data_IF_034464406229
#
_entry.id   IF_034464406229
#
_cell.length_a   1.000
_cell.length_b   1.000
_cell.length_c   1.000
_cell.angle_alpha   90.00
_cell.angle_beta   90.00
_cell.angle_gamma   90.00
#
_symmetry.space_group_name_H-M   'P 1'
#
loop_
_entity.id
_entity.type
_entity.pdbx_description
1 polymer ?
#
# COMPACT_ATOMS: atom_id res chain seq x y z
N UNK A 1 -21.73 33.58 -37.04
CA UNK A 1 -20.80 32.27 -36.48
C UNK A 1 -21.25 32.42 -35.26
N UNK A 2 -21.82 31.57 -34.40
CA UNK A 2 -22.36 31.18 -33.19
C UNK A 2 -21.72 30.78 -32.16
N UNK A 3 -20.65 31.33 -31.64
CA UNK A 3 -19.80 30.84 -30.19
C UNK A 3 -20.79 29.79 -29.30
N UNK A 4 -20.25 28.59 -29.36
CA UNK A 4 -21.72 27.51 -28.77
C UNK A 4 -20.79 27.56 -27.60
N UNK A 5 -21.92 27.88 -26.20
CA UNK A 5 -21.80 28.43 -25.17
C UNK A 5 -21.37 26.82 -23.95
N UNK A 6 -21.43 25.61 -24.61
CA UNK A 6 -21.74 24.52 -23.74
C UNK A 6 -19.78 23.95 -23.78
N UNK A 7 -18.86 24.03 -24.34
CA UNK A 7 -17.94 23.47 -23.67
C UNK A 7 -17.22 23.35 -22.12
N UNK A 8 -17.91 22.57 -21.66
CA UNK A 8 -17.73 22.20 -20.13
C UNK A 8 -16.26 22.19 -20.20
N UNK A 9 -15.67 23.35 -19.80
CA UNK A 9 -14.05 22.88 -19.52
C UNK A 9 -13.74 22.38 -18.43
N UNK A 10 -13.15 20.91 -19.00
CA UNK A 10 -12.67 19.91 -18.51
C UNK A 10 -11.77 20.78 -16.52
N UNK A 11 -12.36 20.00 -15.83
CA UNK A 11 -11.84 20.52 -14.50
C UNK A 11 -10.59 20.42 -14.40
N UNK A 12 -8.99 21.48 -14.50
CA UNK A 12 -7.44 21.01 -14.63
C UNK A 12 -7.53 19.87 -13.37
N UNK A 13 -8.21 19.90 -12.21
CA UNK A 13 -7.43 19.23 -11.02
C UNK A 13 -7.57 17.56 -11.59
N UNK A 14 -8.11 17.04 -12.62
CA UNK A 14 -7.88 15.47 -12.30
C UNK A 14 -6.59 14.98 -11.76
N UNK A 15 -4.99 15.23 -12.13
CA UNK A 15 -4.11 14.87 -11.33
C UNK A 15 -4.11 14.91 -9.98
N UNK A 16 -4.65 16.19 -9.22
CA UNK A 16 -4.48 16.28 -7.78
C UNK A 16 -5.49 15.20 -7.23
N UNK A 17 -6.45 14.79 -7.61
CA UNK A 17 -7.64 14.08 -6.76
C UNK A 17 -7.17 12.67 -6.98
N UNK A 18 -6.42 12.26 -8.29
CA UNK A 18 -5.94 10.81 -8.74
C UNK A 18 -4.62 10.80 -7.49
N UNK A 19 -3.76 11.68 -7.27
CA UNK A 19 -2.64 11.53 -6.41
C UNK A 19 -3.14 11.66 -4.64
N UNK A 20 -4.37 12.41 -4.20
CA UNK A 20 -5.10 12.86 -2.94
C UNK A 20 -5.98 11.18 -2.36
N UNK A 21 -6.10 10.68 -3.89
CA UNK A 21 -6.71 9.30 -3.82
C UNK A 21 -5.71 8.09 -3.32
N UNK A 22 -4.39 8.11 -3.93
CA UNK A 22 -3.08 7.41 -3.75
C UNK A 22 -2.77 7.76 -2.37
N UNK A 23 -2.80 8.93 -1.63
CA UNK A 23 -2.54 8.88 -0.11
C UNK A 23 -2.99 8.73 0.42
N UNK A 24 -4.64 8.96 0.77
CA UNK A 24 -5.61 8.52 1.25
C UNK A 24 -5.38 7.06 1.40
N UNK A 25 -5.34 6.27 0.58
CA UNK A 25 -5.46 4.71 0.30
C UNK A 25 -3.74 4.17 0.96
N UNK A 26 -2.82 4.70 0.97
CA UNK A 26 -1.29 4.59 1.46
C UNK A 26 -1.52 4.81 3.29
N UNK A 27 -2.63 6.02 3.58
CA UNK A 27 -2.47 6.23 4.73
C UNK A 27 -2.87 5.40 5.43
N UNK A 28 -4.22 4.48 4.72
CA UNK A 28 -5.07 3.45 5.55
C UNK A 28 -4.14 2.19 5.65
N UNK A 29 -3.14 1.96 4.48
CA UNK A 29 -2.20 0.79 4.60
C UNK A 29 -1.63 0.85 5.88
N UNK A 30 -0.63 2.35 6.24
CA UNK A 30 0.21 2.57 6.93
C UNK A 30 -0.78 2.30 8.45
N UNK A 31 -1.68 2.76 8.67
CA UNK A 31 -2.12 2.61 9.73
C UNK A 31 -2.66 1.41 9.85
N UNK A 32 -2.66 0.51 9.29
CA UNK A 32 -3.14 -0.61 9.44
C UNK A 32 -1.78 -1.95 10.13
N UNK A 33 -0.74 -1.32 9.27
CA UNK A 33 0.68 -1.68 9.57
C UNK A 33 0.58 -1.40 11.15
N UNK A 34 0.49 -0.33 11.36
CA UNK A 34 0.78 0.17 12.47
C UNK A 34 -0.07 -0.70 13.64
N UNK A 35 -1.10 -0.53 12.98
CA UNK A 35 -2.13 -1.59 14.12
C UNK A 35 -1.31 -3.06 14.44
N UNK A 36 -1.14 -3.63 13.20
CA UNK A 36 -0.60 -4.85 13.49
C UNK A 36 0.90 -4.94 14.43
N UNK A 37 1.57 -3.49 14.08
CA UNK A 37 2.77 -3.33 15.02
C UNK A 37 2.18 -3.55 16.35
N UNK A 38 1.15 -2.63 16.43
CA UNK A 38 1.01 -2.12 18.31
C UNK A 38 0.53 -3.33 18.88
N UNK A 39 -0.18 -4.46 18.24
CA UNK A 39 -0.70 -5.59 19.00
C UNK A 39 0.04 -6.99 18.89
N UNK A 40 1.23 -6.88 17.63
CA UNK A 40 2.08 -8.18 17.74
C UNK A 40 3.17 -8.06 18.33
N UNK A 41 4.09 -6.54 17.86
CA UNK A 41 5.29 -6.97 18.55
C UNK A 41 5.16 -6.29 19.76
N UNK A 42 4.31 -5.14 20.44
CA UNK A 42 4.00 -4.94 21.94
C UNK A 42 3.42 -5.71 22.79
N UNK A 43 3.28 -7.06 22.83
CA UNK A 43 2.58 -8.27 23.37
C UNK A 43 4.01 -8.75 24.34
N UNK A 44 3.55 -8.17 25.38
CA UNK A 44 4.86 -8.64 27.09
C UNK A 44 5.09 -9.92 27.13
N UNK A 45 4.83 -11.00 26.30
CA UNK A 45 5.36 -12.37 26.39
C UNK A 45 5.36 -12.65 24.79
N UNK A 46 5.90 -13.72 24.84
CA UNK A 46 6.23 -14.96 23.47
C UNK A 46 5.10 -15.79 23.43
N UNK A 47 4.36 -16.39 24.47
CA UNK A 47 3.54 -17.25 24.68
C UNK A 47 2.20 -16.74 24.34
N UNK A 48 1.65 -15.38 24.77
CA UNK A 48 0.59 -14.64 24.96
C UNK A 48 0.51 -14.32 23.53
N UNK A 49 2.15 -14.09 22.49
CA UNK A 49 1.36 -13.61 21.46
C UNK A 49 1.56 -14.59 20.27
N UNK A 50 1.94 -15.84 20.74
CA UNK A 50 1.85 -17.24 19.72
C UNK A 50 0.33 -17.66 20.75
N UNK A 51 -0.35 -17.58 21.73
CA UNK A 51 -1.79 -18.17 21.75
C UNK A 51 -2.49 -17.00 21.43
N UNK A 52 -2.59 -16.09 21.45
CA UNK A 52 -3.78 -15.35 21.07
C UNK A 52 -3.90 -14.39 20.06
N UNK A 53 -2.64 -14.06 19.64
CA UNK A 53 -2.44 -13.18 18.42
C UNK A 53 -2.24 -14.12 16.88
N UNK A 54 -1.65 -15.42 17.25
CA UNK A 54 -1.33 -15.78 15.68
C UNK A 54 -3.01 -16.50 15.37
N UNK A 55 -3.62 -16.83 15.86
CA UNK A 55 -4.79 -17.47 15.24
C UNK A 55 -5.70 -16.32 15.04
N UNK A 56 -5.36 -14.91 15.28
CA UNK A 56 -6.28 -14.15 14.56
C UNK A 56 -5.56 -13.42 13.14
N UNK A 57 -3.99 -13.73 12.99
CA UNK A 57 -3.45 -13.58 11.65
C UNK A 57 -4.23 -14.54 10.82
N UNK A 58 -3.94 -15.71 11.37
CA UNK A 58 -4.81 -16.70 10.47
C UNK A 58 -6.17 -16.26 9.73
N UNK A 59 -6.68 -15.81 10.70
CA UNK A 59 -8.34 -15.58 10.21
C UNK A 59 -8.20 -13.74 9.43
N UNK A 60 -7.22 -13.23 9.58
CA UNK A 60 -6.99 -12.14 8.84
C UNK A 60 -6.52 -12.13 7.35
N UNK A 61 -5.08 -13.26 7.53
CA UNK A 61 -4.96 -13.82 6.36
C UNK A 61 -5.44 -14.40 5.33
N UNK A 62 -6.74 -15.48 5.77
CA UNK A 62 -7.64 -15.94 5.32
C UNK A 62 -8.91 -15.32 4.68
N UNK A 63 -9.00 -13.97 5.73
CA UNK A 63 -10.02 -12.83 5.44
C UNK A 63 -9.57 -12.11 4.25
N UNK A 64 -8.27 -11.74 4.18
CA UNK A 64 -7.58 -10.97 2.82
C UNK A 64 -7.33 -11.82 1.77
N UNK A 65 -7.47 -13.14 2.26
CA UNK A 65 -7.49 -13.89 0.83
C UNK A 65 -8.77 -14.40 0.02
N UNK A 66 -9.82 -14.15 0.77
CA UNK A 66 -11.17 -14.45 0.55
C UNK A 66 -11.51 -13.04 -0.09
N UNK A 67 -11.26 -11.80 0.07
CA UNK A 67 -11.54 -10.58 -0.04
C UNK A 67 -10.90 -10.34 -2.00
N UNK A 68 -9.53 -10.97 -1.57
CA UNK A 68 -8.34 -11.02 -2.70
C UNK A 68 -9.61 -11.70 -4.47
N UNK A 69 -9.83 -12.80 -4.06
CA UNK A 69 -10.70 -13.70 -4.48
C UNK A 69 -11.94 -13.53 -5.09
N UNK A 70 -12.74 -13.02 -3.84
CA UNK A 70 -13.83 -12.19 -4.71
C UNK A 70 -13.58 -10.79 -5.35
N UNK A 71 -12.92 -10.19 -5.44
CA UNK A 71 -12.47 -9.10 -6.16
C UNK A 71 -11.90 -9.45 -7.34
N UNK A 72 -10.93 -9.84 -7.16
CA UNK A 72 -10.44 -10.86 -8.83
C UNK A 72 -12.02 -11.42 -9.77
N UNK A 73 -12.79 -12.10 -8.80
CA UNK A 73 -14.10 -12.34 -9.68
C UNK A 73 -14.55 -11.72 -9.88
N UNK A 74 -15.12 -10.61 -9.40
CA UNK A 74 -16.02 -9.51 -9.68
C UNK A 74 -15.35 -8.21 -11.00
N UNK A 75 -13.97 -8.99 -10.95
CA UNK A 75 -13.23 -7.67 -11.97
C UNK A 75 -13.23 -8.51 -13.36
N UNK A 76 -13.03 -10.09 -13.25
CA UNK A 76 -13.85 -10.59 -14.58
C UNK A 76 -14.97 -10.86 -15.24
N UNK A 77 -16.20 -11.03 -14.14
CA UNK A 77 -17.36 -11.04 -14.25
C UNK A 77 -18.06 -9.58 -14.50
N UNK A 78 -17.38 -8.44 -14.07
CA UNK A 78 -17.74 -7.32 -14.31
C UNK A 78 -16.84 -6.19 -15.55
N UNK A 79 -16.55 -7.67 -16.23
CA UNK A 79 -15.90 -6.27 -17.61
C UNK A 79 -16.31 -5.70 -18.51
N UNK A 80 -17.43 -5.88 -18.05
CA UNK A 80 -18.53 -5.16 -19.37
C UNK A 80 -18.01 -3.92 -18.35
N UNK A 81 -18.51 -3.21 -17.61
CA UNK A 81 -18.48 -1.84 -17.17
C UNK A 81 -17.17 -1.25 -16.74
N UNK A 82 -16.49 -0.06 -16.49
CA UNK A 82 -15.40 0.03 -16.74
C UNK A 82 -14.87 0.74 -15.08
N UNK A 83 -16.55 1.20 -14.87
CA UNK A 83 -16.33 1.90 -13.71
C UNK A 83 -16.30 0.80 -11.94
N UNK A 84 -17.48 -0.37 -12.58
CA UNK A 84 -17.12 -0.95 -11.90
C UNK A 84 -16.12 -2.38 -11.35
N UNK A 85 -15.33 -2.15 -13.30
CA UNK A 85 -14.08 -3.68 -12.97
C UNK A 85 -12.81 -2.83 -12.30
N UNK A 86 -12.53 -1.14 -12.16
CA UNK A 86 -11.84 -0.39 -11.06
C UNK A 86 -12.30 -0.45 -9.92
N UNK A 87 -13.49 -0.65 -9.58
CA UNK A 87 -13.64 -0.45 -8.08
C UNK A 87 -13.24 -2.36 -7.42
N UNK A 88 -13.72 -3.21 -8.15
CA UNK A 88 -13.51 -4.49 -8.02
C UNK A 88 -11.52 -4.79 -8.04
N UNK A 89 -10.95 -3.92 -9.01
CA UNK A 89 -9.71 -4.24 -8.80
C UNK A 89 -9.02 -3.60 -7.62
N UNK A 90 -9.26 -2.40 -7.18
CA UNK A 90 -9.01 -1.70 -6.17
C UNK A 90 -9.59 -2.80 -4.82
N UNK A 91 -11.00 -3.54 -5.13
CA UNK A 91 -10.92 -4.28 -3.53
C UNK A 91 -9.97 -5.44 -3.67
N UNK A 92 -9.88 -5.95 -5.11
CA UNK A 92 -8.73 -7.24 -4.88
C UNK A 92 -7.38 -6.74 -4.42
N UNK A 93 -6.75 -5.78 -4.70
CA UNK A 93 -5.57 -4.92 -4.29
C UNK A 93 -5.97 -4.74 -2.97
N UNK A 94 -6.47 -4.07 -1.93
CA UNK A 94 -6.54 -4.07 -1.04
C UNK A 94 -6.98 -5.64 -0.34
N UNK A 95 -7.27 -6.67 -0.77
CA UNK A 95 -7.32 -7.97 -0.29
C UNK A 95 -6.30 -8.47 -0.05
N UNK A 96 -5.18 -8.18 -1.17
CA UNK A 96 -3.79 -8.91 -1.80
C UNK A 96 -2.51 -8.28 -0.76
N UNK A 97 -3.41 -6.96 -0.76
CA UNK A 97 -2.35 -5.83 0.60
C UNK A 97 -2.17 -6.27 1.99
N UNK A 98 -3.39 -6.50 2.66
CA UNK A 98 -3.94 -7.30 4.07
C UNK A 98 -3.20 -8.70 3.58
N UNK A 99 -3.81 -9.18 2.92
CA UNK A 99 -3.07 -10.71 2.76
C UNK A 99 -1.76 -10.91 2.62
N UNK A 100 -1.32 -10.56 2.06
CA UNK A 100 0.33 -10.54 1.59
C UNK A 100 0.82 -9.96 3.32
N UNK A 101 0.67 -8.86 3.65
CA UNK A 101 1.28 -7.85 5.10
C UNK A 101 1.13 -9.03 5.64
N UNK A 102 -0.87 -9.78 6.17
CA UNK A 102 0.19 -10.36 7.29
C UNK A 102 0.60 -12.09 7.23
N UNK A 103 0.46 -12.68 5.86
CA UNK A 103 1.34 -13.58 5.64
C UNK A 103 2.76 -13.74 6.12
N UNK A 104 3.23 -11.73 5.63
CA UNK A 104 4.68 -11.81 5.64
C UNK A 104 4.89 -11.10 6.91
N UNK A 105 4.08 -10.95 7.93
CA UNK A 105 4.39 -10.33 9.79
C UNK A 105 4.65 -12.26 9.72
N UNK A 106 4.05 -13.42 9.70
CA UNK A 106 3.89 -14.35 10.23
C UNK A 106 4.96 -15.37 10.15
N UNK A 107 5.42 -14.60 8.99
CA UNK A 107 6.94 -15.26 8.46
C UNK A 107 8.04 -14.72 9.05
N UNK A 108 8.02 -13.59 8.98
CA UNK A 108 9.39 -12.83 9.44
C UNK A 108 8.79 -11.55 10.28
N UNK A 109 9.30 -11.09 11.46
CA UNK A 109 9.01 -9.77 12.17
C UNK A 109 9.62 -8.88 11.52
N UNK A 110 10.56 -9.24 11.31
CA UNK A 110 11.68 -8.22 10.90
C UNK A 110 10.99 -7.42 9.49
N UNK A 111 10.06 -7.98 8.73
CA UNK A 111 9.49 -7.70 7.43
C UNK A 111 8.13 -6.82 7.92
N UNK A 112 8.13 -6.59 8.94
CA UNK A 112 6.80 -5.61 9.69
C UNK A 112 7.27 -4.26 9.70
N UNK A 113 8.49 -4.53 10.48
CA UNK A 113 9.43 -3.45 10.97
C UNK A 113 9.85 -2.36 9.30
N UNK A 114 10.42 -3.30 8.21
CA UNK A 114 10.52 -2.88 6.97
C UNK A 114 9.63 -2.54 6.35
N UNK A 115 7.98 -2.82 6.08
CA UNK A 115 7.01 -2.34 5.50
C UNK A 115 6.75 -1.43 6.19
N UNK A 116 6.84 -1.04 7.57
CA UNK A 116 6.15 0.55 8.00
C UNK A 116 7.15 1.43 7.82
N UNK A 117 8.57 0.95 6.99
CA UNK A 117 9.50 2.14 6.04
C UNK A 117 9.27 2.00 4.82
N UNK A 118 8.98 0.90 4.13
CA UNK A 118 8.90 0.94 2.62
C UNK A 118 7.27 1.36 2.43
N UNK A 119 6.18 1.42 3.00
CA UNK A 119 5.48 2.24 2.58
C UNK A 119 5.28 3.29 2.69
N UNK A 120 5.56 4.32 3.92
CA UNK A 120 5.29 5.47 3.79
C UNK A 120 6.79 6.26 1.94
N UNK A 121 7.71 5.26 2.11
CA UNK A 121 8.11 5.67 0.68
C UNK A 121 8.07 5.65 -0.40
N UNK A 122 7.42 4.59 -1.08
CA UNK A 122 6.31 4.67 -2.14
C UNK A 122 5.50 5.60 -1.77
N UNK A 123 4.32 5.69 -1.21
CA UNK A 123 3.50 7.04 -1.30
C UNK A 123 4.18 8.56 -1.51
N UNK A 124 5.71 8.60 -0.78
CA UNK A 124 6.08 9.77 -1.06
C UNK A 124 6.86 9.73 -2.68
N UNK A 125 6.84 8.82 -3.35
CA UNK A 125 7.37 8.72 -4.73
C UNK A 125 6.17 8.84 -5.68
N UNK A 126 5.35 8.03 -5.08
CA UNK A 126 3.78 8.03 -6.02
C UNK A 126 3.64 9.63 -5.74
N UNK A 127 3.50 10.53 -5.04
CA UNK A 127 2.93 11.77 -4.96
C UNK A 127 4.00 12.82 -5.89
N UNK A 128 5.36 12.85 -5.66
CA UNK A 128 6.24 13.31 -6.40
C UNK A 128 6.36 12.75 -7.77
N UNK A 129 5.61 11.68 -8.64
CA UNK A 129 5.32 11.65 -9.55
C UNK A 129 4.11 11.73 -10.22
N UNK A 130 2.99 12.47 -9.20
CA UNK A 130 2.14 12.65 -9.58
C UNK A 130 2.22 14.12 -9.65
N UNK A 131 3.49 14.86 -8.93
CA UNK A 131 3.21 16.50 -8.90
C UNK A 131 4.42 16.85 -9.84
N UNK A 132 5.25 16.48 -10.17
CA UNK A 132 6.58 16.72 -10.84
C UNK A 132 6.79 16.17 -12.21
N UNK A 133 7.59 16.78 -13.21
CA UNK A 133 7.84 16.38 -14.50
C UNK A 133 8.99 15.11 -13.98
N UNK A 134 8.80 14.39 -15.68
CA UNK A 134 9.19 13.12 -15.33
C UNK A 134 10.54 12.85 -15.24
N UNK A 135 11.28 14.03 -15.59
CA UNK A 135 12.65 14.01 -15.30
C UNK A 135 13.33 14.26 -13.95
N UNK A 136 12.26 15.18 -13.52
CA UNK A 136 12.73 15.53 -11.86
C UNK A 136 12.08 14.16 -11.08
N UNK A 137 11.40 13.82 -11.42
CA UNK A 137 10.76 12.75 -10.38
C UNK A 137 11.67 11.13 -10.68
N UNK A 138 12.39 11.15 -12.25
CA UNK A 138 13.33 9.85 -11.95
C UNK A 138 14.34 10.50 -11.01
N UNK A 139 14.84 11.64 -10.94
CA UNK A 139 16.27 11.96 -10.68
C UNK A 139 15.98 11.95 -9.03
N UNK A 140 15.03 12.04 -8.55
CA UNK A 140 14.30 12.15 -6.65
C UNK A 140 14.15 10.89 -6.63
N UNK A 141 13.93 9.87 -7.94
CA UNK A 141 13.27 8.35 -7.30
C UNK A 141 14.89 7.65 -7.37
N UNK A 142 15.39 8.20 -8.08
CA UNK A 142 17.08 7.09 -8.04
C UNK A 142 17.60 7.50 -6.95
N UNK A 143 17.71 8.93 -6.20
CA UNK A 143 18.54 9.93 -5.04
C UNK A 143 17.53 8.85 -3.80
N UNK A 144 16.24 8.67 -3.79
CA UNK A 144 15.49 8.10 -2.36
C UNK A 144 16.00 6.31 -2.84
N UNK A 145 16.02 6.03 -3.82
CA UNK A 145 16.06 4.76 -3.86
C UNK A 145 17.97 4.88 -3.41
N UNK A 146 18.97 4.95 -3.54
CA UNK A 146 20.49 5.47 -3.42
C UNK A 146 19.80 5.26 -1.63
N UNK A 147 19.34 6.30 -0.99
CA UNK A 147 19.35 7.16 0.17
C UNK A 147 18.73 5.09 1.30
N UNK A 148 18.04 4.67 0.39
CA UNK A 148 17.11 3.84 1.08
C UNK A 148 18.52 2.52 0.98
N UNK A 149 19.18 2.37 0.07
CA UNK A 149 19.63 0.88 0.33
C UNK A 149 20.98 1.38 1.47
N UNK A 150 21.35 2.22 1.16
CA UNK A 150 22.34 3.11 2.03
C UNK A 150 22.20 2.71 3.67
N UNK A 151 20.57 3.23 3.92
CA UNK A 151 20.42 2.81 5.04
C UNK A 151 20.00 1.61 5.38
N UNK A 152 19.20 0.68 4.40
CA UNK A 152 19.21 -0.53 4.54
C UNK A 152 20.89 -1.55 4.73
N UNK A 153 21.84 -1.45 4.34
CA UNK A 153 23.24 -1.30 4.07
C UNK A 153 23.97 -1.37 5.65
N UNK A 154 23.29 0.11 6.13
CA UNK A 154 24.41 0.60 7.40
C UNK A 154 23.25 -0.37 8.69
N UNK A 155 21.66 -0.41 8.50
CA UNK A 155 20.76 -1.12 9.58
C UNK A 155 21.60 -2.68 9.21
N UNK A 156 21.20 -3.26 8.58
CA UNK A 156 21.67 -5.01 8.13
C UNK A 156 23.08 -5.29 8.34
N UNK A 157 23.61 -4.21 7.84
CA UNK A 157 25.39 -4.70 7.70
C UNK A 157 26.27 -4.52 9.50
N UNK A 158 25.46 -3.93 10.26
CA UNK A 158 26.13 -3.66 11.57
C UNK A 158 25.57 -5.01 12.57
N UNK A 159 25.02 -5.96 11.93
CA UNK A 159 24.22 -6.95 12.61
C UNK A 159 25.49 -8.36 12.19
N UNK A 160 26.47 -8.11 10.97
CA UNK A 160 26.98 -9.09 10.63
C UNK A 160 28.61 -9.32 11.73
N UNK A 161 28.63 -8.25 12.15
CA UNK A 161 30.13 -8.08 12.99
C UNK A 161 29.36 -8.51 14.54
#
# INVERSE_FOLDING_TARGET
>A
MAKNPNKKVAPKDEPMNGAMKFFLAGCVAELYLLILRRFYINADSELTRIACYDHYLWTLAGIGAGVLAVGVIAALVLRSSAKKQKSAWILAAAGAFVGAATALVRWNMATLSFMTIVVPVIMLLGILWALYDRECALALTVLGASLFVLWGVRRYGSSMY
#
